data_IF_746034626371
#
_entry.id   IF_746034626371
#
_cell.length_a   1.000
_cell.length_b   1.000
_cell.length_c   1.000
_cell.angle_alpha   90.00
_cell.angle_beta   90.00
_cell.angle_gamma   90.00
#
_symmetry.space_group_name_H-M   'P 1'
#
loop_
_entity.id
_entity.type
_entity.pdbx_description
1 polymer ?
#
# COMPACT_ATOMS: atom_id res chain seq x y z
N UNK A 1 -1.73 2.83 21.48
CA UNK A 1 -2.12 2.72 23.17
C UNK A 1 -1.10 3.16 24.09
N UNK A 2 -1.24 3.80 24.71
CA UNK A 2 -0.44 3.93 26.22
C UNK A 2 -0.25 2.71 26.85
N UNK A 3 0.87 2.13 27.12
CA UNK A 3 1.41 0.95 27.82
C UNK A 3 2.05 1.53 29.60
N UNK A 4 2.28 2.24 29.69
CA UNK A 4 3.34 3.09 30.81
C UNK A 4 3.05 4.38 30.19
N UNK A 5 2.59 5.11 31.36
CA UNK A 5 2.91 6.68 31.90
C UNK A 5 3.86 6.68 33.14
N UNK A 6 4.72 7.90 32.98
CA UNK A 6 5.34 8.32 34.11
C UNK A 6 5.23 9.74 34.09
N UNK A 7 5.54 10.55 35.37
CA UNK A 7 4.97 12.27 35.26
C UNK A 7 6.28 12.43 36.94
N UNK A 8 7.15 13.11 36.31
CA UNK A 8 7.95 13.77 37.37
C UNK A 8 7.69 15.75 37.07
N UNK A 9 7.93 16.38 38.23
CA UNK A 9 7.59 17.58 38.56
C UNK A 9 9.10 17.90 39.70
N UNK A 10 10.00 19.30 38.59
CA UNK A 10 10.88 19.35 39.83
C UNK A 10 11.38 18.17 40.63
N UNK A 11 11.48 17.31 39.89
CA UNK A 11 12.68 15.79 40.61
C UNK A 11 11.53 15.18 41.23
N UNK A 12 9.99 15.50 41.77
CA UNK A 12 9.31 14.47 42.77
C UNK A 12 8.55 14.16 41.17
N UNK A 13 7.81 12.21 41.74
CA UNK A 13 6.90 11.53 40.68
C UNK A 13 6.06 12.46 41.70
N UNK A 14 4.51 12.32 40.06
CA UNK A 14 3.77 12.84 39.89
C UNK A 14 2.63 11.65 40.20
N UNK A 15 1.01 11.91 40.86
CA UNK A 15 0.15 10.53 40.56
C UNK A 15 -0.42 11.35 39.35
N UNK A 16 -0.63 10.33 38.44
CA UNK A 16 -1.29 10.33 37.23
C UNK A 16 -2.61 9.91 37.48
N UNK A 17 -3.63 10.68 36.40
CA UNK A 17 -4.89 10.45 36.75
C UNK A 17 -5.78 10.27 35.70
N UNK A 18 -6.54 9.46 35.82
CA UNK A 18 -7.63 9.28 34.33
C UNK A 18 -8.26 10.58 34.18
N UNK A 19 -8.50 11.15 32.44
CA UNK A 19 -8.90 12.25 32.25
C UNK A 19 -8.22 13.87 31.42
N UNK A 20 -8.35 14.45 30.92
CA UNK A 20 -8.29 15.40 30.38
C UNK A 20 -7.70 16.32 31.47
N UNK A 21 -8.12 16.31 32.70
CA UNK A 21 -7.81 17.43 33.98
C UNK A 21 -9.04 18.20 33.91
N UNK A 22 -8.82 19.40 34.99
CA UNK A 22 -9.72 20.01 34.94
C UNK A 22 -10.34 20.72 34.17
N UNK A 23 -11.71 20.83 33.37
CA UNK A 23 -12.13 21.48 32.09
C UNK A 23 -12.49 21.16 30.90
N UNK A 24 -12.19 19.63 30.51
CA UNK A 24 -11.62 19.00 29.51
C UNK A 24 -12.54 17.96 29.31
N UNK A 25 -13.49 17.83 29.46
CA UNK A 25 -14.77 16.93 29.00
C UNK A 25 -14.24 15.97 28.11
N UNK A 26 -14.08 17.15 26.67
CA UNK A 26 -13.94 16.56 25.67
C UNK A 26 -12.54 15.72 25.38
N UNK A 27 -11.81 15.82 26.09
CA UNK A 27 -9.98 15.12 25.88
C UNK A 27 -9.90 13.47 26.89
N UNK A 28 -9.46 13.00 26.25
CA UNK A 28 -9.67 11.26 26.80
C UNK A 28 -7.56 11.31 26.83
N UNK A 29 -7.51 10.84 28.23
CA UNK A 29 -5.64 10.96 28.44
C UNK A 29 -5.85 10.87 30.06
N UNK A 30 -4.34 11.20 30.14
CA UNK A 30 -4.03 11.83 31.44
C UNK A 30 -3.52 12.56 32.01
N UNK A 31 -3.83 12.90 33.56
CA UNK A 31 -3.70 14.61 34.03
C UNK A 31 -2.88 14.27 35.15
N UNK A 32 -2.16 15.19 35.77
CA UNK A 32 -1.62 15.29 37.41
C UNK A 32 -1.81 16.53 37.54
N UNK A 33 -1.95 17.01 39.42
CA UNK A 33 -2.13 18.02 40.04
C UNK A 33 -0.56 18.89 40.10
N UNK A 34 -0.20 19.99 39.77
CA UNK A 34 0.73 20.54 40.03
C UNK A 34 0.48 21.90 40.72
N UNK A 35 1.49 21.42 42.00
CA UNK A 35 1.40 23.34 42.57
C UNK A 35 1.97 24.04 41.82
N UNK A 36 0.66 25.17 41.26
CA UNK A 36 1.51 26.29 40.35
C UNK A 36 2.26 27.80 41.06
N UNK A 37 2.42 27.60 42.71
CA UNK A 37 3.23 28.67 43.49
C UNK A 37 3.91 29.13 43.10
N UNK A 38 4.80 28.10 42.55
CA UNK A 38 6.24 28.29 42.77
C UNK A 38 6.79 29.35 41.18
N UNK A 39 5.98 28.91 40.37
CA UNK A 39 6.22 29.13 38.36
C UNK A 39 6.10 30.98 38.38
N UNK A 40 5.73 32.04 39.45
CA UNK A 40 5.88 33.05 39.43
C UNK A 40 7.47 33.49 39.30
N UNK A 41 8.29 32.21 40.48
CA UNK A 41 9.49 33.31 40.89
C UNK A 41 10.77 31.87 40.58
N UNK A 42 10.65 30.66 39.99
CA UNK A 42 11.25 29.72 39.27
C UNK A 42 10.46 28.81 38.11
N UNK A 43 11.55 28.88 37.54
CA UNK A 43 11.05 27.73 35.97
C UNK A 43 10.99 26.36 36.74
N UNK A 44 9.81 25.51 36.79
CA UNK A 44 9.35 24.45 37.09
C UNK A 44 10.42 22.97 36.15
N UNK A 45 10.97 22.68 35.43
CA UNK A 45 11.27 21.35 35.17
C UNK A 45 10.12 20.38 34.97
N UNK A 46 9.79 19.83 34.09
CA UNK A 46 8.91 19.00 34.40
C UNK A 46 8.94 17.43 32.84
N UNK A 47 8.72 16.25 33.56
CA UNK A 47 9.45 15.89 32.59
C UNK A 47 8.15 14.10 32.51
N UNK A 48 8.00 14.36 31.22
CA UNK A 48 7.39 12.81 31.26
C UNK A 48 7.66 11.69 30.01
N UNK A 49 7.36 10.52 30.72
CA UNK A 49 8.03 9.18 30.13
C UNK A 49 6.78 8.68 29.82
N UNK A 50 6.51 8.39 28.25
CA UNK A 50 5.37 7.42 27.70
C UNK A 50 5.92 6.44 27.14
N UNK A 51 5.42 5.15 27.12
CA UNK A 51 5.52 3.79 26.29
C UNK A 51 4.12 3.59 25.75
N UNK A 52 4.39 3.64 24.88
CA UNK A 52 3.78 3.40 23.30
C UNK A 52 3.59 2.15 22.53
N UNK A 53 2.44 2.04 22.20
CA UNK A 53 2.39 0.26 21.19
C UNK A 53 1.34 1.06 20.02
N UNK A 54 1.64 1.06 18.84
CA UNK A 54 1.13 1.27 18.11
C UNK A 54 2.04 1.44 16.55
N UNK A 55 1.73 1.13 15.33
CA UNK A 55 1.87 1.34 14.26
C UNK A 55 1.61 2.31 13.32
N UNK A 56 0.63 3.16 13.25
CA UNK A 56 -0.02 3.81 12.39
C UNK A 56 0.55 5.38 12.19
N UNK A 57 0.06 6.42 13.22
CA UNK A 57 1.14 7.76 13.30
C UNK A 57 1.33 8.16 14.98
N UNK A 58 2.09 9.10 14.46
CA UNK A 58 2.78 9.68 16.24
C UNK A 58 2.31 11.36 15.81
N UNK A 59 1.43 12.32 16.41
CA UNK A 59 1.26 13.34 16.53
C UNK A 59 1.53 14.27 17.67
N UNK A 60 1.98 15.14 17.47
CA UNK A 60 2.40 16.36 18.68
C UNK A 60 1.72 17.54 18.43
N UNK A 61 0.78 18.13 19.07
CA UNK A 61 0.19 19.65 19.23
C UNK A 61 1.39 19.90 19.75
N UNK A 62 1.89 21.20 19.79
CA UNK A 62 3.02 22.12 20.02
C UNK A 62 2.10 23.19 21.20
N UNK A 63 2.35 23.18 22.26
CA UNK A 63 2.01 24.36 23.11
C UNK A 63 3.43 25.54 23.74
N UNK A 64 3.94 25.24 23.62
CA UNK A 64 5.24 25.85 24.57
C UNK A 64 5.27 26.87 23.69
N UNK A 65 6.25 27.60 24.39
CA UNK A 65 6.84 29.20 24.20
C UNK A 65 7.77 28.72 22.63
N UNK A 66 8.32 27.87 22.98
CA UNK A 66 9.83 26.85 21.81
C UNK A 66 9.22 25.47 22.26
N UNK A 67 8.76 25.00 20.81
CA UNK A 67 8.95 23.00 20.69
C UNK A 67 10.02 22.91 20.34
N UNK A 68 10.71 21.97 20.54
CA UNK A 68 11.71 21.41 20.23
C UNK A 68 11.11 19.51 20.11
N UNK A 69 10.90 18.79 19.22
CA UNK A 69 10.85 17.40 18.85
C UNK A 69 11.80 16.46 18.35
N UNK A 70 12.45 15.45 18.55
CA UNK A 70 13.26 14.80 17.80
C UNK A 70 12.61 13.46 17.98
N UNK A 71 12.44 12.96 16.80
CA UNK A 71 12.30 11.85 16.61
C UNK A 71 13.06 10.69 15.57
N UNK A 72 13.03 9.42 15.86
CA UNK A 72 14.21 8.87 15.46
C UNK A 72 13.20 7.41 15.44
N UNK A 73 12.93 6.76 14.87
CA UNK A 73 12.47 5.05 14.32
C UNK A 73 13.32 4.30 13.08
N UNK A 74 13.34 3.03 13.37
CA UNK A 74 14.04 1.96 12.33
C UNK A 74 13.17 1.75 11.33
N UNK A 75 11.89 2.21 10.84
CA UNK A 75 11.09 1.74 10.31
C UNK A 75 11.28 3.28 8.79
N UNK A 76 11.66 2.51 7.56
CA UNK A 76 12.20 3.94 6.58
C UNK A 76 11.28 4.05 5.81
N UNK A 77 9.91 4.39 5.79
CA UNK A 77 9.08 5.05 5.06
C UNK A 77 8.29 5.85 5.77
N UNK A 78 8.63 6.76 5.95
CA UNK A 78 7.81 8.14 7.24
C UNK A 78 6.76 8.82 5.94
N UNK A 79 5.77 9.38 6.55
CA UNK A 79 5.26 10.47 5.40
C UNK A 79 4.86 11.48 6.86
N UNK A 80 5.11 12.54 6.58
CA UNK A 80 5.21 13.65 7.37
C UNK A 80 4.05 14.37 6.87
N UNK A 81 3.02 15.17 8.34
CA UNK A 81 1.98 15.74 7.77
C UNK A 81 1.40 16.46 8.63
N UNK A 82 0.43 16.79 8.28
CA UNK A 82 0.27 17.91 9.48
C UNK A 82 0.28 19.80 9.04
N UNK A 83 0.22 20.09 9.61
CA UNK A 83 0.66 21.77 9.67
C UNK A 83 1.70 22.06 10.03
N UNK A 84 2.63 21.67 10.55
CA UNK A 84 4.09 21.61 11.15
C UNK A 84 5.16 20.64 10.57
N UNK A 85 6.05 20.76 9.21
CA UNK A 85 6.55 19.78 9.03
C UNK A 85 8.45 19.75 9.28
N UNK A 86 9.00 18.64 9.44
CA UNK A 86 10.42 18.68 10.03
C UNK A 86 11.56 19.43 9.57
N UNK A 87 12.16 20.33 10.51
CA UNK A 87 13.30 21.34 9.63
C UNK A 87 14.04 20.55 8.94
N UNK A 88 14.59 19.74 10.04
CA UNK A 88 15.74 18.50 9.34
C UNK A 88 14.81 17.13 9.26
N UNK A 89 15.53 16.07 8.24
CA UNK A 89 14.76 14.83 8.42
C UNK A 89 16.02 13.87 6.79
N UNK A 90 16.58 12.98 7.84
CA UNK A 90 17.04 12.02 7.72
C UNK A 90 16.70 10.56 6.81
N UNK A 91 16.04 10.04 5.26
CA UNK A 91 15.99 8.51 5.20
C UNK A 91 16.56 7.93 5.01
N UNK A 92 16.40 6.66 5.09
CA UNK A 92 17.65 5.65 5.02
C UNK A 92 16.69 4.12 4.91
N UNK A 93 17.17 3.23 4.10
CA UNK A 93 16.52 1.69 4.22
C UNK A 93 17.11 0.92 5.71
N UNK A 94 17.77 1.54 6.42
CA UNK A 94 17.57 1.06 8.08
C UNK A 94 16.68 2.06 9.37
N UNK A 95 15.85 3.04 8.48
CA UNK A 95 15.13 4.23 9.64
C UNK A 95 15.23 5.70 9.10
N UNK A 96 14.59 6.39 9.54
CA UNK A 96 14.63 7.68 9.69
C UNK A 96 14.76 8.55 10.73
N UNK A 97 15.36 9.58 10.73
CA UNK A 97 15.31 10.55 11.50
C UNK A 97 14.73 11.93 11.55
N UNK A 98 14.40 12.72 12.43
CA UNK A 98 13.26 14.29 12.07
C UNK A 98 13.54 14.92 13.69
N UNK A 99 13.90 16.13 12.98
CA UNK A 99 13.87 17.42 14.05
C UNK A 99 12.90 18.53 13.58
N UNK A 100 12.11 18.26 14.47
CA UNK A 100 11.04 19.65 14.40
C UNK A 100 11.24 20.95 15.64
N UNK A 101 11.19 22.36 15.37
CA UNK A 101 11.64 23.27 15.91
C UNK A 101 10.42 23.86 15.74
N UNK A 102 10.04 24.22 16.45
CA UNK A 102 8.40 24.91 16.70
C UNK A 102 8.27 25.85 17.58
N UNK A 103 8.34 27.64 17.37
CA UNK A 103 8.33 28.20 18.05
C UNK A 103 7.05 29.16 17.86
N UNK A 104 6.54 30.02 19.05
CA UNK A 104 5.25 30.02 19.40
C UNK A 104 4.61 31.31 18.47
N UNK A 105 5.43 32.25 17.23
CA UNK A 105 4.92 32.64 16.35
C UNK A 105 3.94 32.09 15.15
N UNK A 106 4.60 30.25 15.23
CA UNK A 106 4.10 29.33 14.11
C UNK A 106 2.71 29.13 14.63
N UNK A 107 2.37 28.68 15.62
CA UNK A 107 1.62 28.82 16.21
C UNK A 107 -0.13 29.18 16.10
N UNK A 108 -0.21 30.83 15.45
CA UNK A 108 -1.18 31.74 15.01
C UNK A 108 -2.11 31.87 16.49
N UNK A 109 -1.81 31.58 17.51
CA UNK A 109 -2.57 31.87 18.68
C UNK A 109 -1.82 32.53 20.22
N UNK A 110 -2.28 32.69 20.94
CA UNK A 110 -2.29 33.44 22.06
C UNK A 110 -1.55 31.72 22.62
N UNK A 111 -0.35 31.97 23.87
CA UNK A 111 -0.36 31.01 24.62
C UNK A 111 -0.89 30.79 26.12
N UNK A 112 -1.81 31.83 26.12
CA UNK A 112 -2.06 32.75 27.50
C UNK A 112 -3.52 32.77 26.85
N UNK A 113 -4.77 32.30 27.74
CA UNK A 113 -5.90 32.81 27.66
C UNK A 113 -6.78 33.03 29.22
N UNK A 114 -6.79 34.29 29.23
CA UNK A 114 -7.66 34.37 30.71
C UNK A 114 -9.09 34.50 30.55
N UNK A 115 -9.77 33.97 29.54
CA UNK A 115 -10.96 33.56 29.37
C UNK A 115 -11.36 32.55 30.42
N UNK A 116 -10.51 32.03 30.88
CA UNK A 116 -11.30 30.70 31.48
C UNK A 116 -11.23 29.53 30.74
N UNK A 117 -11.72 29.61 29.65
CA UNK A 117 -11.87 28.67 28.27
C UNK A 117 -10.92 27.89 27.78
N UNK A 118 -10.68 26.48 28.78
CA UNK A 118 -8.96 26.32 28.09
C UNK A 118 -9.63 24.82 26.74
N UNK A 119 -11.07 25.22 25.93
CA UNK A 119 -11.29 24.68 24.82
C UNK A 119 -11.13 25.68 23.67
N UNK A 120 -11.06 26.87 23.94
CA UNK A 120 -10.60 28.30 22.76
C UNK A 120 -9.55 27.40 22.19
N UNK A 121 -8.52 27.37 23.76
CA UNK A 121 -6.95 27.81 23.14
C UNK A 121 -6.84 26.69 22.41
N UNK A 122 -7.71 25.02 22.30
CA UNK A 122 -6.74 23.83 21.67
C UNK A 122 -7.37 23.91 20.22
N UNK A 123 -8.20 24.63 20.03
CA UNK A 123 -9.37 25.00 18.30
C UNK A 123 -10.25 23.75 18.33
N UNK A 124 -11.49 24.33 17.43
CA UNK A 124 -12.31 22.67 17.44
C UNK A 124 -11.65 21.55 17.07
N UNK A 125 -11.61 20.64 17.98
CA UNK A 125 -11.92 19.38 18.38
C UNK A 125 -12.98 18.81 17.73
N UNK A 126 -12.90 18.63 16.75
CA UNK A 126 -13.82 18.12 15.71
C UNK A 126 -14.43 18.50 14.30
N UNK A 127 -14.03 19.52 13.58
CA UNK A 127 -14.75 19.97 12.61
C UNK A 127 -13.63 19.14 11.56
N UNK A 128 -14.27 17.94 11.17
CA UNK A 128 -13.85 17.62 9.60
C UNK A 128 -12.54 18.05 8.86
N UNK A 129 -11.46 17.71 9.50
CA UNK A 129 -10.31 17.70 8.88
C UNK A 129 -9.90 16.30 7.95
N UNK A 130 -9.50 16.26 7.11
CA UNK A 130 -9.21 15.11 6.63
C UNK A 130 -8.76 13.78 7.28
N UNK A 131 -9.16 12.98 7.33
CA UNK A 131 -8.77 11.73 8.05
C UNK A 131 -7.06 12.01 8.00
N UNK A 132 -6.65 12.38 9.15
CA UNK A 132 -5.02 12.24 9.16
C UNK A 132 -4.18 13.67 9.19
N UNK A 133 -4.71 14.49 9.04
CA UNK A 133 -4.67 16.05 8.47
C UNK A 133 -5.18 17.01 9.66
N UNK A 134 -4.73 17.76 10.82
CA UNK A 134 -4.40 18.27 11.67
C UNK A 134 -3.07 19.61 11.55
N UNK A 135 -3.71 20.46 11.15
CA UNK A 135 -2.82 21.74 10.82
C UNK A 135 -2.11 22.69 12.26
N UNK A 136 -2.94 22.16 13.26
CA UNK A 136 -2.53 22.40 14.43
C UNK A 136 -1.55 21.46 15.23
N UNK A 137 -1.25 20.41 14.22
CA UNK A 137 -0.51 19.24 14.69
C UNK A 137 0.98 19.17 14.19
N UNK A 138 2.08 18.60 14.72
CA UNK A 138 3.15 17.97 13.75
C UNK A 138 2.64 16.60 13.88
N UNK A 139 2.31 16.05 12.66
CA UNK A 139 2.04 14.73 12.81
C UNK A 139 3.08 13.20 11.98
N UNK A 140 3.49 12.71 11.95
CA UNK A 140 4.03 11.60 11.36
C UNK A 140 3.34 10.26 10.96
N UNK A 141 3.24 9.85 9.79
CA UNK A 141 2.64 8.35 9.80
C UNK A 141 3.64 7.29 9.13
N UNK A 142 3.43 6.28 9.53
CA UNK A 142 4.61 5.38 9.04
C UNK A 142 3.87 4.60 8.43
N UNK A 143 3.85 4.53 7.07
CA UNK A 143 3.49 4.29 6.19
C UNK A 143 4.12 3.00 5.47
N UNK A 144 3.69 1.85 5.13
CA UNK A 144 3.87 0.43 4.55
C UNK A 144 3.85 1.08 3.03
N UNK A 145 5.62 1.06 2.16
CA UNK A 145 4.98 1.58 0.57
C UNK A 145 4.74 0.07 -0.07
N UNK A 146 4.43 -1.24 0.33
CA UNK A 146 4.17 -2.33 -0.32
C UNK A 146 3.27 -3.04 0.44
N UNK A 147 2.23 -2.38 0.37
CA UNK A 147 1.37 -2.89 0.82
C UNK A 147 0.84 -4.28 0.10
N UNK A 148 1.89 -5.39 0.11
CA UNK A 148 1.21 -6.70 -0.60
C UNK A 148 0.23 -6.94 -1.33
N UNK A 149 -0.94 -6.38 -0.51
CA UNK A 149 -2.41 -6.24 -0.45
C UNK A 149 -3.01 -5.23 -2.33
N UNK A 150 -2.13 -4.19 -1.84
CA UNK A 150 -1.90 -3.41 -3.62
C UNK A 150 -1.31 -3.78 -4.93
N UNK A 151 -0.26 -4.75 -4.69
CA UNK A 151 0.70 -5.19 -5.86
C UNK A 151 -0.52 -6.45 -6.19
N UNK A 152 -1.17 -7.20 -4.78
CA UNK A 152 -2.16 -8.00 -5.75
C UNK A 152 -3.48 -7.70 -6.45
N UNK A 153 -4.14 -6.09 -5.56
CA UNK A 153 -4.97 -5.56 -6.33
C UNK A 153 -4.73 -5.29 -7.64
N UNK A 154 -3.38 -4.77 -8.07
CA UNK A 154 -3.02 -4.33 -9.59
C UNK A 154 -3.05 -5.45 -10.23
N UNK A 155 -2.54 -6.54 -9.26
CA UNK A 155 -2.24 -7.98 -10.22
C UNK A 155 -3.50 -8.50 -10.53
N UNK A 156 -4.81 -8.49 -10.62
CA UNK A 156 -6.01 -8.85 -10.57
C UNK A 156 -6.26 -7.89 -11.40
N UNK A 157 -6.55 -6.77 -11.03
CA UNK A 157 -6.40 -5.40 -12.22
C UNK A 157 -5.87 -5.79 -13.55
N UNK A 158 -4.40 -6.49 -13.63
CA UNK A 158 -4.08 -6.50 -14.80
C UNK A 158 -4.15 -8.01 -15.45
N UNK A 159 -4.93 -8.70 -14.53
CA UNK A 159 -4.75 -10.32 -14.45
C UNK A 159 -6.07 -10.60 -16.00
N UNK A 160 -7.09 -9.07 -16.45
CA UNK A 160 -7.73 -9.58 -17.48
C UNK A 160 -7.13 -9.86 -18.86
N UNK A 161 -5.63 -8.95 -18.63
CA UNK A 161 -4.44 -9.03 -19.97
C UNK A 161 -3.90 -10.39 -19.88
N UNK A 162 -4.17 -11.51 -19.53
CA UNK A 162 -3.51 -12.23 -19.05
C UNK A 162 -4.39 -13.32 -19.48
N UNK A 163 -5.74 -13.56 -19.09
CA UNK A 163 -6.54 -14.31 -19.69
C UNK A 163 -6.87 -13.80 -21.17
N UNK A 164 -7.27 -12.87 -21.29
CA UNK A 164 -7.30 -12.30 -22.60
C UNK A 164 -6.38 -12.83 -23.97
N UNK A 165 -4.85 -12.86 -23.49
CA UNK A 165 -3.78 -12.73 -24.27
C UNK A 165 -3.41 -14.94 -24.53
N UNK A 166 -3.64 -15.25 -23.15
CA UNK A 166 -3.95 -16.80 -22.97
C UNK A 166 -5.00 -17.22 -23.96
N UNK A 167 -6.28 -16.78 -23.95
CA UNK A 167 -7.70 -17.74 -24.63
C UNK A 167 -7.31 -16.93 -26.76
N UNK A 168 -6.69 -15.62 -26.53
CA UNK A 168 -6.26 -15.60 -27.63
C UNK A 168 -4.73 -16.14 -28.02
N UNK A 169 -4.59 -16.72 -27.40
CA UNK A 169 -3.10 -17.54 -27.93
C UNK A 169 -3.72 -19.01 -28.01
N UNK A 170 -4.52 -19.72 -27.37
CA UNK A 170 -5.23 -20.87 -27.62
C UNK A 170 -6.10 -21.01 -28.86
N UNK A 171 -6.84 -19.57 -29.03
CA UNK A 171 -8.00 -19.31 -30.39
C UNK A 171 -7.06 -19.43 -32.20
N UNK A 172 -5.52 -18.62 -31.48
CA UNK A 172 -4.91 -18.80 -32.62
C UNK A 172 -4.21 -20.36 -32.86
N UNK A 173 -4.04 -20.91 -32.14
CA UNK A 173 -3.72 -22.51 -31.89
C UNK A 173 -5.09 -23.19 -32.70
N UNK A 174 -6.08 -23.18 -32.46
CA UNK A 174 -7.27 -23.80 -32.65
C UNK A 174 -7.51 -23.38 -34.88
N UNK A 175 -7.69 -22.47 -34.53
CA UNK A 175 -7.47 -21.75 -36.68
C UNK A 175 -6.54 -21.77 -36.75
N UNK A 176 -5.21 -21.95 -36.52
CA UNK A 176 -3.98 -22.15 -37.41
C UNK A 176 -3.08 -23.39 -37.29
N UNK A 177 -3.50 -24.38 -36.23
CA UNK A 177 -3.37 -25.46 -36.10
C UNK A 177 -4.55 -26.71 -36.60
N UNK A 178 -5.51 -25.89 -37.11
CA UNK A 178 -6.44 -26.85 -37.20
C UNK A 178 -7.26 -27.88 -36.21
N UNK A 179 -7.06 -27.56 -35.03
CA UNK A 179 -6.87 -28.78 -33.61
C UNK A 179 -7.95 -28.15 -32.95
N UNK A 180 -9.44 -28.95 -32.98
CA UNK A 180 -10.31 -28.50 -32.24
C UNK A 180 -10.45 -28.41 -31.02
N UNK A 181 -10.10 -27.52 -30.11
CA UNK A 181 -9.88 -27.18 -28.98
C UNK A 181 -11.16 -27.35 -27.75
N UNK A 182 -11.20 -28.09 -27.02
CA UNK A 182 -12.56 -28.83 -26.73
C UNK A 182 -13.10 -27.29 -25.46
N UNK A 183 -14.20 -26.89 -25.47
CA UNK A 183 -14.86 -25.78 -24.77
C UNK A 183 -14.72 -26.35 -22.85
N UNK A 184 -14.24 -27.82 -22.98
CA UNK A 184 -13.81 -27.91 -21.62
C UNK A 184 -11.99 -27.49 -21.09
N UNK A 185 -11.37 -27.60 -22.13
CA UNK A 185 -10.12 -27.42 -22.48
C UNK A 185 -9.74 -25.68 -21.74
N UNK A 186 -10.94 -25.05 -22.83
CA UNK A 186 -10.90 -23.24 -22.33
C UNK A 186 -10.94 -23.09 -21.01
N UNK A 187 -12.44 -24.25 -20.48
CA UNK A 187 -12.77 -23.92 -18.86
C UNK A 187 -12.25 -24.06 -18.24
N UNK A 188 -10.71 -24.65 -17.90
CA UNK A 188 -9.78 -25.29 -17.32
C UNK A 188 -8.61 -24.60 -17.32
N UNK A 189 -8.31 -24.47 -18.22
CA UNK A 189 -7.33 -23.13 -18.37
C UNK A 189 -7.69 -21.85 -17.87
N UNK A 190 -8.92 -21.31 -17.95
CA UNK A 190 -9.56 -20.08 -16.89
C UNK A 190 -9.64 -20.16 -15.57
N UNK A 191 -9.78 -21.73 -15.16
CA UNK A 191 -9.96 -22.10 -13.95
C UNK A 191 -8.42 -21.99 -13.13
N UNK A 192 -7.07 -22.07 -13.92
CA UNK A 192 -5.99 -22.53 -13.56
C UNK A 192 -5.54 -20.91 -13.25
N UNK A 193 -5.77 -19.99 -14.10
CA UNK A 193 -5.51 -18.61 -14.27
C UNK A 193 -6.08 -17.99 -13.50
N UNK A 194 -7.79 -18.69 -12.77
CA UNK A 194 -8.46 -17.61 -11.40
C UNK A 194 -6.95 -18.44 -10.26
N UNK A 195 -7.22 -19.71 -10.42
CA UNK A 195 -6.27 -20.17 -9.28
C UNK A 195 -4.55 -19.53 -9.11
N UNK A 196 -4.02 -18.95 -10.08
CA UNK A 196 -2.87 -18.23 -9.75
C UNK A 196 -3.26 -17.15 -9.06
N UNK A 197 -4.32 -16.51 -9.00
CA UNK A 197 -4.37 -14.81 -8.56
C UNK A 197 -4.53 -15.32 -6.32
N UNK A 198 -5.44 -16.45 -6.36
CA UNK A 198 -5.70 -16.89 -5.31
C UNK A 198 -4.27 -17.63 -4.85
N UNK A 199 -3.44 -18.17 -5.48
CA UNK A 199 -2.36 -19.00 -4.85
C UNK A 199 -1.28 -17.65 -4.27
N UNK A 200 -1.76 -16.42 -5.50
CA UNK A 200 -0.35 -15.60 -5.88
C UNK A 200 -0.67 -15.14 -4.13
N UNK A 201 -2.22 -14.70 -3.76
CA UNK A 201 -1.97 -13.66 -2.25
C UNK A 201 -2.02 -14.64 -1.17
N UNK A 202 -2.66 -15.89 -1.34
CA UNK A 202 -2.06 -16.87 -0.27
C UNK A 202 -0.58 -16.94 0.08
N UNK A 203 -0.03 -17.14 -0.89
CA UNK A 203 1.54 -17.26 -0.58
C UNK A 203 2.30 -15.61 -0.79
N UNK A 204 1.62 -14.83 -1.51
CA UNK A 204 2.90 -13.54 -0.91
C UNK A 204 2.79 -13.13 0.85
N UNK A 205 1.60 -13.60 1.22
CA UNK A 205 1.38 -13.16 2.67
C UNK A 205 2.68 -14.08 3.75
N UNK A 206 2.74 -14.67 2.94
CA UNK A 206 4.08 -15.98 3.84
C UNK A 206 5.47 -15.44 3.39
N UNK A 207 5.79 -16.03 2.16
CA UNK A 207 6.89 -15.78 1.73
C UNK A 207 7.45 -14.77 0.57
N UNK A 208 6.79 -13.40 0.69
CA UNK A 208 6.43 -12.45 -0.33
C UNK A 208 6.43 -12.18 -1.38
N UNK A 209 6.02 -11.21 -2.23
CA UNK A 209 5.23 -11.06 -3.10
C UNK A 209 6.21 -11.50 -4.40
N UNK A 210 7.46 -11.65 -4.42
CA UNK A 210 8.38 -12.03 -5.37
C UNK A 210 8.45 -13.26 -5.61
N UNK A 211 8.84 -13.94 -4.60
CA UNK A 211 9.22 -15.40 -4.41
C UNK A 211 7.27 -16.32 -4.72
N UNK A 212 6.64 -15.78 -4.23
CA UNK A 212 4.80 -15.93 -4.38
C UNK A 212 4.74 -16.49 -5.50
N UNK A 213 5.27 -14.78 -6.57
CA UNK A 213 4.59 -14.80 -7.73
C UNK A 213 5.29 -15.92 -8.88
N UNK A 214 6.42 -16.18 -8.50
CA UNK A 214 7.17 -17.30 -9.50
C UNK A 214 6.79 -18.55 -9.25
N UNK A 215 6.79 -19.09 -7.68
CA UNK A 215 6.03 -20.36 -7.49
C UNK A 215 4.68 -20.72 -8.00
N UNK A 216 4.19 -19.45 -7.58
CA UNK A 216 2.59 -19.50 -8.21
C UNK A 216 2.38 -19.43 -9.62
N UNK A 217 3.55 -19.01 -10.50
CA UNK A 217 2.89 -18.30 -11.86
C UNK A 217 3.80 -19.49 -12.56
N UNK A 218 4.88 -20.50 -11.91
CA UNK A 218 5.70 -21.70 -12.32
C UNK A 218 4.64 -23.02 -12.54
N UNK A 219 3.73 -22.62 -11.34
CA UNK A 219 3.17 -23.92 -11.16
C UNK A 219 1.67 -23.94 -12.51
N UNK A 220 1.27 -22.84 -12.57
CA UNK A 220 0.45 -22.92 -13.55
C UNK A 220 0.99 -22.68 -14.79
N UNK A 221 1.94 -22.12 -15.48
CA UNK A 221 2.80 -22.38 -16.45
C UNK A 221 2.92 -23.85 -16.60
N UNK A 222 3.26 -24.25 -15.63
CA UNK A 222 4.21 -25.81 -15.43
C UNK A 222 2.37 -26.82 -16.07
N UNK A 223 1.83 -26.61 -14.74
CA UNK A 223 0.34 -27.27 -15.12
C UNK A 223 -0.79 -27.10 -16.13
N UNK A 224 -0.45 -25.79 -17.03
CA UNK A 224 -0.90 -25.59 -18.33
C UNK A 224 -0.58 -26.07 -19.35
N UNK A 225 0.90 -26.30 -19.72
CA UNK A 225 1.84 -26.91 -20.62
C UNK A 225 1.75 -28.20 -20.86
N UNK A 226 1.98 -28.79 -19.29
CA UNK A 226 1.79 -30.27 -19.41
C UNK A 226 0.37 -30.97 -19.70
N UNK A 227 -0.58 -30.13 -19.00
CA UNK A 227 -2.24 -30.82 -19.99
C UNK A 227 -1.92 -30.29 -21.37
N UNK A 228 -1.47 -28.87 -22.00
CA UNK A 228 -1.72 -29.15 -22.90
C UNK A 228 -0.66 -29.98 -23.88
N UNK A 229 0.10 -30.29 -23.06
CA UNK A 229 1.35 -31.39 -24.20
C UNK A 229 0.55 -32.72 -24.12
N UNK A 230 -0.46 -33.22 -23.33
CA UNK A 230 -1.38 -34.55 -23.35
C UNK A 230 -2.70 -34.09 -24.37
N UNK A 231 -3.27 -33.33 -24.44
CA UNK A 231 -4.25 -32.76 -25.30
C UNK A 231 -4.19 -33.03 -26.82
N UNK A 232 -2.75 -31.78 -26.52
CA UNK A 232 -2.36 -31.92 -28.15
C UNK A 232 -1.21 -33.41 -28.73
N UNK A 233 -1.41 -33.87 -27.89
CA UNK A 233 -0.84 -35.17 -28.33
C UNK A 233 1.07 -34.48 -28.77
N UNK A 234 1.77 -33.49 -28.65
CA UNK A 234 2.63 -32.89 -29.25
C UNK A 234 3.65 -31.78 -28.38
N UNK A 235 4.74 -32.61 -27.19
CA UNK A 235 5.27 -31.96 -26.46
C UNK A 235 5.99 -29.80 -27.04
N UNK A 236 6.12 -30.25 -28.36
CA UNK A 236 6.64 -29.53 -29.17
C UNK A 236 5.23 -28.34 -29.62
N UNK A 237 4.72 -28.58 -29.61
CA UNK A 237 3.35 -27.87 -29.47
C UNK A 237 2.95 -26.86 -28.25
N UNK A 238 3.21 -27.63 -27.29
CA UNK A 238 2.96 -27.52 -25.54
C UNK A 238 3.88 -26.81 -25.34
N UNK A 239 4.93 -26.95 -25.75
CA UNK A 239 6.51 -25.69 -25.17
C UNK A 239 6.05 -24.34 -25.82
N UNK A 240 5.71 -24.69 -27.24
CA UNK A 240 5.38 -23.11 -27.48
C UNK A 240 4.20 -22.55 -26.97
N UNK A 241 2.84 -23.00 -26.23
CA UNK A 241 1.94 -22.59 -25.56
C UNK A 241 2.33 -22.27 -24.37
N UNK A 242 3.65 -23.33 -23.69
CA UNK A 242 4.14 -22.49 -22.19
C UNK A 242 5.04 -21.72 -22.26
N UNK A 243 5.73 -21.95 -23.49
CA UNK A 243 7.02 -20.44 -23.58
C UNK A 243 6.01 -18.74 -23.86
N UNK A 244 4.71 -18.85 -24.33
CA UNK A 244 4.18 -17.82 -24.43
C UNK A 244 3.52 -17.33 -23.40
N UNK A 245 2.67 -18.54 -22.43
CA UNK A 245 2.48 -18.25 -21.26
C UNK A 245 3.37 -17.67 -20.31
N UNK A 246 4.45 -18.12 -19.86
CA UNK A 246 5.63 -17.94 -19.54
C UNK A 246 6.58 -16.39 -19.53
N UNK A 247 6.24 -16.22 -20.99
CA UNK A 247 6.10 -14.80 -21.49
C UNK A 247 5.24 -13.60 -20.95
N UNK A 248 4.52 -14.27 -20.66
CA UNK A 248 3.07 -13.36 -20.53
C UNK A 248 3.25 -13.06 -18.79
N UNK A 249 3.74 -14.04 -17.86
CA UNK A 249 3.99 -13.85 -17.05
C UNK A 249 4.85 -12.94 -16.41
N UNK A 250 6.40 -13.63 -17.14
CA UNK A 250 6.98 -12.07 -16.88
C UNK A 250 6.97 -11.04 -17.48
N UNK A 251 6.01 -10.98 -18.43
CA UNK A 251 6.10 -9.24 -18.54
C UNK A 251 4.56 -8.79 -17.74
N UNK A 252 3.67 -9.66 -17.03
CA UNK A 252 2.80 -9.41 -15.73
C UNK A 252 4.11 -8.95 -14.22
N UNK A 253 4.75 -9.49 -14.21
CA UNK A 253 6.00 -8.96 -13.15
C UNK A 253 6.24 -7.98 -13.08
N UNK A 254 6.70 -7.72 -14.50
CA UNK A 254 7.72 -6.23 -14.49
C UNK A 254 6.56 -5.32 -14.74
N UNK A 255 5.18 -5.42 -15.08
CA UNK A 255 4.33 -3.80 -15.06
C UNK A 255 3.79 -4.23 -13.33
N UNK A 256 3.70 -5.18 -12.62
CA UNK A 256 3.81 -5.17 -11.26
C UNK A 256 4.95 -4.69 -10.59
N UNK A 257 5.75 -4.04 -11.13
CA UNK A 257 7.10 -4.19 -10.44
C UNK A 257 7.32 -2.65 -11.04
N UNK A 258 6.69 -1.83 -11.75
CA UNK A 258 6.69 -0.78 -12.36
C UNK A 258 5.60 0.27 -11.61
N UNK A 259 5.80 1.34 -10.87
CA UNK A 259 4.68 2.02 -10.06
C UNK A 259 4.35 3.00 -11.32
N UNK A 260 5.24 3.53 -12.12
CA UNK A 260 4.68 5.10 -12.71
C UNK A 260 4.92 4.83 -14.31
N UNK A 261 4.81 3.23 -14.51
CA UNK A 261 5.04 3.18 -16.34
C UNK A 261 4.18 2.09 -17.00
N UNK A 262 2.95 1.57 -16.13
CA UNK A 262 2.28 0.52 -16.33
C UNK A 262 0.96 0.10 -17.53
N UNK A 263 0.76 1.93 -17.31
CA UNK A 263 -0.17 1.81 -18.71
C UNK A 263 0.47 2.27 -19.64
N UNK A 264 1.40 2.77 -19.81
CA UNK A 264 2.33 3.20 -21.26
C UNK A 264 3.02 1.44 -21.39
N UNK A 265 3.47 0.69 -20.97
CA UNK A 265 4.20 -0.59 -21.49
C UNK A 265 2.46 -1.56 -21.58
N UNK A 266 1.74 -1.49 -21.18
CA UNK A 266 0.86 -2.21 -20.81
C UNK A 266 -0.15 -1.72 -22.07
N UNK A 267 -0.18 -0.85 -22.57
CA UNK A 267 -1.11 -0.26 -23.58
C UNK A 267 0.30 -0.71 -24.89
N UNK A 268 1.68 -0.67 -24.67
CA UNK A 268 2.47 -1.09 -26.25
C UNK A 268 2.76 -3.00 -26.37
N UNK A 269 1.97 -3.54 -25.09
CA UNK A 269 1.86 -4.74 -25.28
C UNK A 269 0.73 -5.27 -26.16
N UNK A 270 -0.32 -4.47 -25.75
CA UNK A 270 -1.92 -4.58 -26.38
C UNK A 270 -1.79 -4.20 -27.90
N UNK A 271 -1.05 -3.46 -28.56
CA UNK A 271 -0.62 -2.97 -29.56
C UNK A 271 0.24 -4.17 -30.29
N UNK A 272 1.41 -4.29 -29.84
CA UNK A 272 2.58 -6.08 -30.20
C UNK A 272 1.31 -6.63 -30.70
N UNK A 273 0.78 -7.09 -29.30
CA UNK A 273 0.06 -8.38 -29.61
C UNK A 273 -1.40 -8.17 -30.23
N UNK A 274 -2.11 -7.26 -30.85
CA UNK A 274 -2.99 -6.70 -32.00
C UNK A 274 -2.48 -7.15 -33.21
N UNK A 275 -0.87 -6.16 -33.15
CA UNK A 275 -0.17 -6.38 -34.21
C UNK A 275 -0.29 -7.75 -34.83
N UNK A 276 0.63 -8.37 -33.66
CA UNK A 276 0.89 -10.06 -34.47
C UNK A 276 -0.12 -10.81 -34.14
N UNK A 277 -1.44 -10.72 -34.13
CA UNK A 277 -2.59 -11.36 -34.21
C UNK A 277 -3.13 -10.84 -35.85
N UNK A 278 -3.34 -9.50 -36.20
CA UNK A 278 -3.57 -9.03 -37.59
C UNK A 278 -2.46 -9.76 -38.93
N UNK A 279 -0.79 -9.66 -38.36
CA UNK A 279 -0.05 -10.19 -39.11
C UNK A 279 -0.03 -11.71 -39.01
N UNK A 280 -0.87 -12.93 -38.37
CA UNK A 280 -0.10 -13.85 -38.54
C UNK A 280 -1.99 -14.29 -38.90
N UNK A 281 -2.93 -13.75 -38.77
CA UNK A 281 -4.41 -13.66 -39.21
C UNK A 281 -4.38 -13.56 -41.07
N UNK A 282 -3.53 -12.87 -41.37
CA UNK A 282 -3.60 -12.17 -43.01
C UNK A 282 -3.95 -12.52 -43.89
N UNK A 283 -3.79 -14.34 -43.75
CA UNK A 283 -3.24 -15.34 -44.61
C UNK A 283 -4.80 -16.26 -44.84
N UNK A 284 -5.54 -15.99 -43.29
CA UNK A 284 -6.85 -16.88 -43.30
C UNK A 284 -7.98 -16.50 -44.19
N UNK A 285 -8.70 -17.03 -45.04
CA UNK A 285 -10.20 -16.88 -45.81
C UNK A 285 -11.10 -17.28 -45.06
N UNK A 286 -11.31 -16.00 -44.56
CA UNK A 286 -12.99 -15.88 -43.39
C UNK A 286 -13.81 -15.65 -44.01
N UNK A 287 -13.87 -15.98 -45.52
CA UNK A 287 -15.07 -15.64 -46.75
C UNK A 287 -15.92 -17.01 -46.82
N UNK A 288 -14.92 -18.46 -46.76
CA UNK A 288 -14.81 -19.54 -47.91
C UNK A 288 -16.08 -20.49 -47.38
N UNK A 289 -16.54 -20.09 -45.88
CA UNK A 289 -17.55 -21.80 -45.55
C UNK A 289 -18.89 -20.78 -45.12
N UNK A 290 -19.30 -19.78 -45.74
CA UNK A 290 -20.84 -19.96 -45.84
C UNK A 290 -22.22 -20.51 -47.46
N UNK A 291 -20.86 -20.34 -48.38
CA UNK A 291 -21.62 -21.11 -49.51
C UNK A 291 -21.61 -22.31 -49.96
N UNK A 292 -21.54 -23.44 -48.91
CA UNK A 292 -21.71 -25.03 -49.24
C UNK A 292 -22.59 -25.78 -48.56
N UNK A 293 -23.60 -25.52 -48.02
CA UNK A 293 -24.97 -26.16 -47.20
C UNK A 293 -26.19 -25.49 -47.89
N UNK A 294 -26.39 -25.37 -49.10
CA UNK A 294 -27.78 -24.94 -49.88
C UNK A 294 -28.10 -25.23 -51.78
N UNK A 295 -27.10 -26.46 -51.75
CA UNK A 295 -27.68 -26.99 -52.94
C UNK A 295 -28.51 -28.90 -52.48
#
# INVERSE_FOLDING_TARGET
>A
GIERAELSAAGAPLALRSGGGQGSARFQGVSAFVDASSLAVRAMPVAFEFAFRGNESLALRPWAGDTSWRLRSPWPHPSFQGGFLPASHAISGDGFSAEYRISNLALGRSLVDTSGDFASLIGPAGEAAPEGYDPAAAAISLIDPVDIYSRVDRSVKYGFLIIGFTFLAYLMFDVIAGVRVSAVEYLLVGAGLVLFFVMLLAFAEVVGFALAFLIAGGAIVGLTTAYSAAVLRSWRRAALIGGLLAGLYAVLFVLLSLESFALLIGSLLLFAALAAVMYLTRNLDWGGRIERSGE
#
